data_IF_848686419706
#
_entry.id   IF_848686419706
#
_cell.length_a   1.000
_cell.length_b   1.000
_cell.length_c   1.000
_cell.angle_alpha   90.00
_cell.angle_beta   90.00
_cell.angle_gamma   90.00
#
_symmetry.space_group_name_H-M   'P 1'
#
loop_
_entity.id
_entity.type
_entity.pdbx_description
1 polymer ?
#
# COMPACT_ATOMS: atom_id res chain seq x y z
N UNK A 1 -24.13 -0.33 -4.18
CA UNK A 1 -23.09 1.06 -3.74
C UNK A 1 -22.28 1.23 -3.77
N UNK A 2 -21.13 1.54 -5.10
CA UNK A 2 -20.01 2.24 -4.55
C UNK A 2 -19.31 3.01 -4.37
N UNK A 3 -17.85 3.24 -3.55
CA UNK A 3 -17.97 4.61 -2.98
C UNK A 3 -16.34 4.54 -3.25
N UNK A 4 -15.71 5.98 -3.69
CA UNK A 4 -14.31 6.14 -3.09
C UNK A 4 -14.04 6.33 -1.81
N UNK A 5 -12.93 5.81 -1.75
CA UNK A 5 -12.09 5.88 0.36
C UNK A 5 -10.90 6.41 -0.12
N UNK A 6 -10.36 7.27 0.69
CA UNK A 6 -9.00 7.54 0.72
C UNK A 6 -8.53 6.85 2.04
N UNK A 7 -7.77 5.85 1.94
CA UNK A 7 -6.98 4.86 2.84
C UNK A 7 -5.99 5.42 3.02
N UNK A 8 -5.00 5.89 4.73
CA UNK A 8 -3.44 5.50 5.09
C UNK A 8 -2.94 4.16 5.40
N UNK A 9 -2.41 4.25 5.02
CA UNK A 9 -1.79 2.48 5.55
C UNK A 9 0.07 2.41 5.65
N UNK A 10 1.00 2.04 6.65
CA UNK A 10 2.45 1.76 5.84
C UNK A 10 2.76 0.59 4.97
N UNK A 11 3.00 0.80 4.14
CA UNK A 11 3.63 -0.34 3.36
C UNK A 11 4.63 -1.26 3.48
N UNK A 12 5.21 -2.25 3.85
CA UNK A 12 6.82 -2.74 3.93
C UNK A 12 6.82 -2.92 2.55
N UNK A 13 8.04 -2.77 1.97
CA UNK A 13 8.65 -3.29 1.05
C UNK A 13 10.16 -4.19 0.89
N UNK A 14 10.05 -5.30 0.83
CA UNK A 14 10.79 -6.17 0.81
C UNK A 14 12.22 -5.51 0.55
N UNK A 15 13.41 -6.10 0.66
CA UNK A 15 14.48 -5.81 0.28
C UNK A 15 15.42 -6.15 -1.05
N UNK A 16 14.73 -7.41 -1.47
CA UNK A 16 14.66 -7.99 -2.49
C UNK A 16 13.87 -7.28 -3.97
N UNK A 17 13.33 -6.24 -3.59
CA UNK A 17 12.23 -5.60 -4.68
C UNK A 17 12.79 -3.93 -4.54
N UNK A 18 14.22 -3.50 -3.80
CA UNK A 18 14.47 -2.26 -3.40
C UNK A 18 14.63 -1.63 -5.08
N UNK A 19 15.58 -2.48 -5.83
CA UNK A 19 15.91 -1.88 -7.21
C UNK A 19 14.61 -1.95 -8.19
N UNK A 20 13.42 -2.00 -7.35
CA UNK A 20 11.97 -2.17 -8.66
C UNK A 20 11.76 -0.38 -8.46
N UNK A 21 11.10 0.24 -9.55
CA UNK A 21 10.29 1.46 -9.19
C UNK A 21 9.78 1.62 -8.06
N UNK A 22 9.73 2.33 -7.08
CA UNK A 22 8.96 1.71 -5.67
C UNK A 22 7.35 2.15 -5.60
N UNK A 23 7.23 2.73 -6.64
CA UNK A 23 5.71 3.39 -6.81
C UNK A 23 5.06 1.92 -7.83
N UNK A 24 5.78 0.99 -7.98
CA UNK A 24 5.09 -0.06 -8.59
C UNK A 24 4.95 -0.95 -7.35
N UNK A 25 6.08 -1.32 -7.12
CA UNK A 25 6.07 -2.29 -6.09
C UNK A 25 5.23 -1.83 -4.54
N UNK A 26 4.60 -0.67 -4.67
CA UNK A 26 3.87 -0.11 -3.61
C UNK A 26 2.65 -0.55 -3.98
N UNK A 27 2.17 -0.35 -5.21
CA UNK A 27 0.82 -0.63 -6.14
C UNK A 27 0.69 -2.07 -5.73
N UNK A 28 1.72 -3.02 -6.40
CA UNK A 28 1.68 -4.47 -6.47
C UNK A 28 1.29 -4.92 -5.15
N UNK A 29 2.17 -4.54 -4.16
CA UNK A 29 1.59 -5.10 -2.27
C UNK A 29 0.39 -4.25 -1.99
N UNK A 30 0.07 -2.86 -1.58
CA UNK A 30 -1.56 -2.39 -2.22
C UNK A 30 -2.26 -3.58 -2.61
N UNK A 31 -2.40 -4.27 -3.54
CA UNK A 31 -3.41 -4.77 -4.69
C UNK A 31 -3.79 -5.89 -3.56
N UNK A 32 -2.27 -6.63 -3.69
CA UNK A 32 -2.03 -8.27 -2.94
C UNK A 32 -2.94 -8.53 -1.14
N UNK A 33 -2.97 -6.81 -0.66
CA UNK A 33 -3.02 -6.82 0.52
C UNK A 33 -4.77 -6.28 0.87
N UNK A 34 -4.89 -5.83 -0.56
CA UNK A 34 -6.23 -4.92 0.05
C UNK A 34 -7.85 -5.58 -0.98
N UNK A 35 -6.60 -5.91 -2.09
CA UNK A 35 -7.89 -6.10 -3.30
C UNK A 35 -9.31 -7.53 -2.71
N UNK A 36 -10.31 -7.58 -2.69
CA UNK A 36 -10.64 -8.76 -2.38
C UNK A 36 -11.04 -8.43 -0.43
N UNK A 37 -10.32 -7.99 -0.09
CA UNK A 37 -10.58 -7.66 1.74
C UNK A 37 -11.92 -6.83 1.67
N UNK A 38 -12.66 -7.34 3.16
CA UNK A 38 -14.11 -7.48 3.35
C UNK A 38 -13.95 -6.72 4.81
N UNK A 39 -13.71 -5.31 5.20
CA UNK A 39 -14.05 -4.41 6.06
C UNK A 39 -15.51 -4.46 6.44
N UNK A 40 -15.80 -4.48 7.79
CA UNK A 40 -17.14 -3.96 8.54
C UNK A 40 -17.71 -2.60 8.42
N UNK A 41 -16.61 -2.05 8.41
CA UNK A 41 -16.97 -0.25 8.54
C UNK A 41 -16.72 0.10 7.09
N UNK A 42 -15.76 -0.45 6.67
CA UNK A 42 -15.82 0.28 4.71
C UNK A 42 -16.28 -0.57 3.81
N UNK A 43 -16.44 -1.76 3.78
CA UNK A 43 -17.59 -3.02 2.71
C UNK A 43 -15.91 -3.65 2.27
N UNK A 44 -16.58 -3.91 1.03
CA UNK A 44 -15.25 -4.78 0.46
C UNK A 44 -14.38 -4.16 -0.76
N UNK A 45 -13.08 -4.05 -0.57
CA UNK A 45 -12.33 -3.46 -1.21
C UNK A 45 -12.29 -4.50 -2.68
N UNK A 46 -12.32 -3.30 -3.69
CA UNK A 46 -12.46 -4.06 -5.37
C UNK A 46 -11.25 -4.02 -6.18
N UNK A 47 -10.51 -2.51 -5.86
CA UNK A 47 -9.02 -2.21 -6.66
C UNK A 47 -8.97 -1.02 -6.46
N UNK A 48 -7.62 -1.36 -6.08
CA UNK A 48 -7.16 0.57 -5.35
C UNK A 48 -6.90 1.56 -7.21
N UNK A 49 -7.31 2.59 -6.52
CA UNK A 49 -7.88 3.32 -7.72
C UNK A 49 -6.52 4.37 -8.44
N UNK A 50 -6.02 5.21 -7.52
CA UNK A 50 -4.95 6.43 -7.22
C UNK A 50 -4.03 6.15 -6.28
N UNK A 51 -2.58 5.85 -6.48
CA UNK A 51 -2.08 6.28 -5.15
C UNK A 51 -1.43 7.77 -5.19
N UNK A 52 -1.80 8.29 -4.04
CA UNK A 52 -1.53 10.04 -3.66
C UNK A 52 -0.58 10.49 -3.43
N UNK A 53 0.29 9.57 -2.13
CA UNK A 53 1.01 9.88 -1.40
C UNK A 53 1.88 9.57 -1.06
N UNK A 54 3.65 9.09 -1.57
CA UNK A 54 4.18 8.32 -0.80
C UNK A 54 5.18 9.00 -0.01
N UNK A 55 5.47 8.81 1.32
CA UNK A 55 6.83 9.54 2.14
C UNK A 55 7.81 8.54 2.09
N UNK A 56 8.99 9.36 3.04
CA UNK A 56 9.62 8.97 3.22
C UNK A 56 10.03 7.89 3.63
N UNK A 57 10.51 6.22 3.01
CA UNK A 57 10.82 5.42 4.12
C UNK A 57 11.64 5.02 5.14
N UNK A 58 11.51 4.32 6.26
CA UNK A 58 12.57 4.35 7.37
C UNK A 58 12.76 2.90 7.05
N UNK A 59 14.17 2.36 7.17
CA UNK A 59 14.49 1.07 7.23
C UNK A 59 14.38 0.43 8.63
N UNK A 60 13.85 -0.85 8.81
CA UNK A 60 14.00 -1.23 10.53
C UNK A 60 15.47 -2.05 10.30
N UNK A 61 15.97 -1.64 11.34
CA UNK A 61 17.64 -2.52 11.73
C UNK A 61 16.92 -4.10 12.01
N UNK A 62 17.77 -4.98 11.59
CA UNK A 62 16.96 -6.53 11.83
C UNK A 62 16.21 -7.48 10.85
N UNK A 63 15.34 -6.18 9.86
CA UNK A 63 14.45 -6.33 8.84
C UNK A 63 14.77 -6.25 7.17
N UNK A 64 15.44 -5.37 7.01
CA UNK A 64 16.36 -4.82 6.06
C UNK A 64 15.14 -4.68 5.30
N UNK A 65 13.81 -4.74 5.43
CA UNK A 65 12.63 -3.88 4.46
C UNK A 65 12.54 -2.11 4.80
N UNK A 66 12.28 -1.62 4.13
CA UNK A 66 11.59 -0.36 4.42
C UNK A 66 10.31 -0.25 4.20
N UNK A 67 9.89 0.42 5.26
CA UNK A 67 8.31 0.92 5.23
C UNK A 67 8.00 2.48 4.62
N UNK A 68 7.16 2.43 4.22
CA UNK A 68 6.65 3.53 3.48
C UNK A 68 5.06 3.92 3.97
N UNK A 69 5.10 5.04 4.49
CA UNK A 69 3.93 5.66 5.03
C UNK A 69 3.02 6.31 3.18
N UNK A 70 2.06 5.77 3.05
CA UNK A 70 1.12 5.95 1.94
C UNK A 70 -0.14 6.25 1.71
N UNK A 71 -0.49 7.03 1.41
CA UNK A 71 -2.45 7.01 0.74
C UNK A 71 -2.83 7.18 -0.42
N UNK A 72 -3.92 6.36 -0.18
CA UNK A 72 -4.29 5.73 -2.03
C UNK A 72 -5.85 5.97 -2.03
N UNK A 73 -6.28 5.68 -2.95
CA UNK A 73 -7.75 5.56 -2.81
C UNK A 73 -8.48 4.31 -3.59
N UNK A 74 -9.37 4.03 -2.75
CA UNK A 74 -9.64 2.34 -3.26
C UNK A 74 -11.24 2.46 -3.54
#
# INVERSE_FOLDING_TARGET
>A
MYKIVTVSDTVRVPPSRLGEPLEEVIVDVLRKSYEGLTDKDVGTILAITELKKVETGRIIMGDGASYHDVTFES
#
